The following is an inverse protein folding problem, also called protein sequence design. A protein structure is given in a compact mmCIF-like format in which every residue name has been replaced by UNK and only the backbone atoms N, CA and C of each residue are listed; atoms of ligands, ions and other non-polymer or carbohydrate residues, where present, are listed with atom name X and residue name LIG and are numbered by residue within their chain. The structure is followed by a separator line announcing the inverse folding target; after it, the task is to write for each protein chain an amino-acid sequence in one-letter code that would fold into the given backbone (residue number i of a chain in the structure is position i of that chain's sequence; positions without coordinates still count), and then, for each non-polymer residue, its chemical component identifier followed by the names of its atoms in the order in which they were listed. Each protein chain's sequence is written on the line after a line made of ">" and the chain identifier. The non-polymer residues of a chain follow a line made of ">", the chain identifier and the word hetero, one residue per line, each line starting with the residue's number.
data_IF_456197631532
#
_entry.id   IF_456197631532
#
_cell.length_a   1.000
_cell.length_b   1.000
_cell.length_c   1.000
_cell.angle_alpha   90.00
_cell.angle_beta   90.00
_cell.angle_gamma   90.00
#
_symmetry.space_group_name_H-M   'P 1'
#
loop_
_entity.id
_entity.type
_entity.pdbx_description
1 polymer ?
#
# COMPACT_ATOMS: atom_id res chain seq x y z
N UNK A 1 0.41 -7.54 27.66
CA UNK A 1 -0.06 -5.71 27.12
C UNK A 1 -0.60 -6.21 25.65
N UNK A 2 -2.04 -6.20 25.87
CA UNK A 2 -2.65 -6.79 24.42
C UNK A 2 -2.15 -7.46 23.23
N UNK A 3 -2.46 -8.45 23.16
CA UNK A 3 -2.00 -9.72 21.89
C UNK A 3 -3.00 -9.25 21.12
N UNK A 4 -3.25 -7.91 20.19
CA UNK A 4 -3.95 -7.41 19.08
C UNK A 4 -3.68 -8.32 18.12
N UNK A 5 -4.56 -9.04 17.08
CA UNK A 5 -4.29 -9.68 16.30
C UNK A 5 -3.90 -8.72 15.08
N UNK A 6 -2.64 -9.35 14.51
CA UNK A 6 -2.17 -8.05 13.30
C UNK A 6 -3.19 -7.76 11.77
N UNK A 7 -4.64 -8.73 11.96
CA UNK A 7 -5.69 -8.77 11.10
C UNK A 7 -6.43 -7.09 11.54
N UNK A 8 -6.20 -7.24 12.73
CA UNK A 8 -7.19 -5.75 13.13
C UNK A 8 -6.59 -4.43 12.88
N UNK A 9 -5.16 -4.75 13.01
CA UNK A 9 -4.20 -4.07 12.63
C UNK A 9 -4.24 -3.80 11.29
N UNK A 10 -3.89 -4.93 10.31
CA UNK A 10 -4.20 -4.60 8.73
C UNK A 10 -6.26 -3.90 8.65
N UNK A 11 -6.69 -3.91 8.78
CA UNK A 11 -7.93 -3.39 8.77
C UNK A 11 -8.06 -2.22 9.53
N UNK A 12 -7.41 -1.47 10.48
CA UNK A 12 -7.27 0.04 10.89
C UNK A 12 -6.94 0.55 9.77
N UNK A 13 -5.42 0.15 9.53
CA UNK A 13 -4.41 0.93 8.60
C UNK A 13 -5.29 0.84 6.76
N UNK A 14 -5.66 -0.21 6.67
CA UNK A 14 -6.83 -0.22 5.32
C UNK A 14 -7.56 0.72 5.47
N UNK A 15 -8.78 1.20 6.20
CA UNK A 15 -9.51 2.01 6.72
C UNK A 15 -9.14 3.17 6.59
N UNK A 16 -7.78 3.56 7.63
CA UNK A 16 -6.95 4.98 7.29
C UNK A 16 -7.01 5.13 6.19
N UNK A 17 -6.55 4.38 5.00
CA UNK A 17 -5.80 4.27 3.86
C UNK A 17 -7.19 5.27 3.02
N UNK A 18 -7.85 4.43 3.26
CA UNK A 18 -9.16 5.08 2.17
C UNK A 18 -9.64 6.38 2.68
N UNK A 19 -9.45 6.42 4.32
CA UNK A 19 -9.65 7.66 4.31
C UNK A 19 -8.87 9.41 4.09
N UNK A 20 -7.61 8.62 3.73
CA UNK A 20 -6.34 9.31 3.64
C UNK A 20 -6.89 10.39 1.96
N UNK A 21 -7.07 9.29 1.39
CA UNK A 21 -7.13 8.38 -0.04
C UNK A 21 -8.70 9.77 -0.25
N UNK A 22 -9.69 9.66 0.16
CA UNK A 22 -10.68 10.63 0.04
C UNK A 22 -10.43 11.98 0.52
N UNK A 23 -9.66 12.21 1.52
CA UNK A 23 -9.10 13.71 2.08
C UNK A 23 -7.72 13.77 1.14
N UNK A 24 -7.29 13.38 -0.25
CA UNK A 24 -6.27 13.87 -1.43
C UNK A 24 -5.05 13.99 -0.40
N UNK A 25 -4.86 13.44 0.82
CA UNK A 25 -3.53 13.32 1.53
C UNK A 25 -2.85 12.24 1.26
N UNK A 26 -2.15 12.27 -0.49
CA UNK A 26 -1.40 11.19 -0.72
C UNK A 26 -0.33 10.71 -0.10
N UNK A 27 0.73 11.48 0.52
CA UNK A 27 1.85 11.08 1.46
C UNK A 27 1.27 10.18 2.75
N UNK A 28 0.03 10.80 3.10
CA UNK A 28 -0.25 9.83 4.49
C UNK A 28 -1.00 8.45 4.35
N UNK A 29 -1.73 8.63 2.56
CA UNK A 29 -2.30 7.03 2.17
C UNK A 29 -1.23 6.44 2.00
N UNK A 30 -0.03 6.98 1.35
CA UNK A 30 0.89 6.38 0.97
C UNK A 30 1.71 5.14 2.42
N UNK A 31 1.59 6.09 3.50
CA UNK A 31 2.19 5.48 4.73
C UNK A 31 1.51 4.42 5.34
N UNK A 32 0.42 4.46 5.22
CA UNK A 32 -1.08 3.80 5.54
C UNK A 32 -0.76 2.40 4.97
N UNK A 33 -0.59 2.54 3.94
CA UNK A 33 -0.55 1.95 2.47
C UNK A 33 0.26 0.58 2.53
N UNK A 34 1.70 1.55 2.86
CA UNK A 34 3.07 0.66 3.58
C UNK A 34 2.31 -0.78 4.53
N UNK A 35 1.99 -0.12 5.51
CA UNK A 35 1.68 -0.50 7.05
C UNK A 35 0.85 -1.57 6.72
N UNK A 36 -0.13 -1.29 5.68
CA UNK A 36 -1.13 -2.35 5.56
C UNK A 36 -0.63 -3.62 5.01
N UNK A 37 0.02 -3.35 4.15
CA UNK A 37 1.34 -4.25 3.68
C UNK A 37 2.37 -4.93 4.26
N UNK A 38 2.25 -4.31 5.45
CA UNK A 38 3.64 -5.23 6.21
C UNK A 38 2.57 -6.03 7.44
N UNK A 39 1.28 -6.16 7.34
CA UNK A 39 0.50 -7.04 8.23
C UNK A 39 -0.10 -8.15 7.91
N UNK A 40 -0.40 -7.99 6.36
CA UNK A 40 -0.90 -8.53 5.13
C UNK A 40 0.01 -9.26 4.47
N UNK A 41 -0.20 -10.55 4.12
CA UNK A 41 0.68 -11.11 2.89
C UNK A 41 -0.85 -10.34 1.71
N UNK A 42 0.71 -10.14 0.52
CA UNK A 42 0.19 -9.80 -0.50
C UNK A 42 -0.23 -10.75 -1.69
N UNK A 43 0.41 -12.12 -1.16
CA UNK A 43 -0.36 -13.84 -1.97
C UNK A 43 -1.45 -13.71 -1.54
N UNK A 44 -2.27 -13.28 -0.56
CA UNK A 44 -3.94 -13.74 -0.34
C UNK A 44 -4.66 -12.98 -1.07
N UNK A 45 -4.14 -12.29 -1.36
CA UNK A 45 -5.29 -10.63 -2.56
C UNK A 45 -5.37 -11.45 -3.50
N UNK A 46 -6.30 -10.93 -4.66
CA UNK A 46 -6.21 -10.99 -6.26
C UNK A 46 -5.45 -10.46 -6.75
N UNK A 47 -5.08 -11.04 -8.30
CA UNK A 47 -4.02 -10.26 -9.14
C UNK A 47 -4.17 -8.53 -9.35
N UNK A 48 -5.95 -8.85 -10.00
CA UNK A 48 -6.27 -7.74 -9.89
C UNK A 48 -6.68 -6.24 -8.94
N UNK A 49 -6.15 -6.86 -7.55
CA UNK A 49 -6.05 -5.66 -6.79
C UNK A 49 -4.87 -5.04 -6.25
N UNK A 50 -4.19 -6.41 -6.39
CA UNK A 50 -2.82 -6.16 -6.54
C UNK A 50 -2.17 -5.11 -7.92
N UNK A 51 -2.69 -5.07 -8.43
CA UNK A 51 -2.49 -4.19 -9.96
C UNK A 51 -3.25 -2.70 -9.70
N UNK A 52 -4.69 -2.36 -8.86
CA UNK A 52 -4.84 -1.56 -8.49
C UNK A 52 -4.67 -0.69 -7.79
N UNK A 53 -3.78 -1.64 -6.54
CA UNK A 53 -3.45 -1.28 -5.07
C UNK A 53 -1.88 -0.37 -5.78
N UNK A 54 -1.07 -1.42 -6.38
CA UNK A 54 0.07 -0.75 -6.91
C UNK A 54 -0.22 0.63 -7.52
N UNK A 55 -0.89 0.51 -8.66
CA UNK A 55 -1.37 1.71 -9.41
C UNK A 55 -1.91 2.59 -8.46
N UNK A 56 -2.69 3.07 -7.71
CA UNK A 56 -2.79 3.44 -6.64
C UNK A 56 -1.78 4.67 -5.48
N UNK A 57 -0.75 3.15 -5.21
CA UNK A 57 0.12 3.38 -4.61
C UNK A 57 1.11 4.25 -5.19
N UNK A 58 1.43 3.79 -6.46
CA UNK A 58 2.63 4.58 -7.40
C UNK A 58 2.19 6.13 -7.95
N UNK A 59 0.95 6.00 -7.82
CA UNK A 59 0.07 7.64 -8.26
C UNK A 59 0.44 8.40 -6.78
N UNK A 60 -0.13 7.96 -5.25
CA UNK A 60 0.09 8.90 -4.51
C UNK A 60 1.97 8.69 -4.10
N UNK A 61 2.85 7.96 -4.62
CA UNK A 61 4.03 8.31 -4.51
C UNK A 61 4.31 9.54 -5.43
N UNK A 62 4.10 9.55 -6.86
CA UNK A 62 4.08 10.72 -7.47
C UNK A 62 3.32 11.93 -7.69
N UNK A 63 2.07 11.97 -6.62
CA UNK A 63 1.34 13.04 -6.11
C UNK A 63 1.77 13.31 -4.47
N UNK A 64 2.21 12.60 -3.76
CA UNK A 64 2.65 12.63 -2.63
C UNK A 64 3.53 14.20 -2.43
N UNK A 65 3.19 14.87 -1.31
CA UNK A 65 4.37 15.78 -1.31
C UNK A 65 5.54 15.25 0.23
N UNK A 66 6.60 15.26 -0.36
CA UNK A 66 7.54 15.02 0.50
C UNK A 66 8.15 13.19 0.16
N UNK A 67 7.19 12.58 -0.63
CA UNK A 67 8.14 11.28 -1.25
C UNK A 67 9.23 10.92 -2.16
N UNK A 68 10.37 11.06 -0.86
CA UNK A 68 11.27 10.48 -1.91
C UNK A 68 11.74 9.45 -2.39
N UNK A 69 10.73 8.47 -1.18
CA UNK A 69 11.11 6.97 -1.16
C UNK A 69 10.70 5.96 -2.58
N UNK A 70 10.14 6.94 -3.69
CA UNK A 70 9.58 6.11 -4.97
C UNK A 70 10.81 5.03 -5.40
N UNK A 71 11.86 5.10 -5.08
CA UNK A 71 13.10 4.89 -5.98
C UNK A 71 12.94 3.43 -4.47
N UNK A 72 12.50 3.23 -3.05
CA UNK A 72 12.55 2.03 -2.46
C UNK A 72 10.96 1.73 -2.76
N UNK A 73 10.11 2.32 -3.12
CA UNK A 73 9.29 1.63 -3.60
C UNK A 73 9.27 0.65 -5.24
N UNK A 74 10.18 1.06 -5.60
CA UNK A 74 10.44 0.36 -7.18
C UNK A 74 10.79 -1.10 -6.34
N UNK A 75 11.96 -1.30 -5.41
CA UNK A 75 12.73 -2.74 -5.02
C UNK A 75 11.39 -2.91 -4.00
N UNK A 76 10.26 -2.65 -3.94
CA UNK A 76 9.64 -3.38 -2.87
C UNK A 76 9.03 -4.46 -3.39
N UNK A 77 8.56 -5.89 -3.17
CA UNK A 77 8.10 -6.60 -3.90
C UNK A 77 6.63 -6.31 -4.47
N UNK A 78 5.61 -6.28 -4.66
CA UNK A 78 4.64 -4.90 -4.78
C UNK A 78 4.89 -4.49 -6.23
N UNK A 79 5.87 -3.43 -6.63
CA UNK A 79 5.92 -3.15 -7.89
C UNK A 79 6.27 -4.17 -8.82
N UNK A 80 7.27 -5.36 -8.18
CA UNK A 80 7.28 -6.35 -9.34
C UNK A 80 6.52 -7.39 -9.36
N UNK A 81 4.88 -7.39 -8.83
CA UNK A 81 4.75 -7.47 -9.07
C UNK A 81 3.27 -7.46 -10.58
N UNK A 82 3.51 -5.93 -10.45
CA UNK A 82 3.17 -5.29 -11.61
C UNK A 82 4.83 -6.14 -13.01
N UNK A 83 5.76 -5.79 -12.86
CA UNK A 83 6.20 -6.85 -13.29
C UNK A 83 6.69 -7.97 -13.98
N UNK A 84 5.54 -9.05 -13.19
CA UNK A 84 5.41 -10.27 -13.32
C UNK A 84 4.34 -11.13 -14.19
N UNK A 85 3.70 -9.91 -14.45
CA UNK A 85 2.17 -10.14 -14.92
C UNK A 85 2.02 -9.80 -16.41
N UNK A 86 3.58 -9.63 -17.25
CA UNK A 86 3.90 -9.18 -18.27
C UNK A 86 4.58 -10.73 -18.73
N UNK A 87 4.80 -11.77 -18.16
CA UNK A 87 5.07 -12.70 -18.80
C UNK A 87 4.65 -13.94 -19.14
#
# INVERSE_FOLDING_TARGET
>A
MTDIDPSVYASYHWFSSQYHKSRQEFAQFYKSALLYLAYMSVESLSDTFKLDFAFDLSLSALLGDNIYNFGELLAHPIVRIFFHLNS
#
